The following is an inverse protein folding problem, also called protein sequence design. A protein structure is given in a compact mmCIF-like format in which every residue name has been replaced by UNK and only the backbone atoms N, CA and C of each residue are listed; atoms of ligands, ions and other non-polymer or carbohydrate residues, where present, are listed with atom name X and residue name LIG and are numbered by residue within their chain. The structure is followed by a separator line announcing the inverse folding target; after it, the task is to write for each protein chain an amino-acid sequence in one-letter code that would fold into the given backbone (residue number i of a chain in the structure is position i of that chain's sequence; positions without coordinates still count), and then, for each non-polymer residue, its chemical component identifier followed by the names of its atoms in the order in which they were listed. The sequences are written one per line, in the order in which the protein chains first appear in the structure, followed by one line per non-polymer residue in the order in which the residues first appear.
data_IF_398781709083
#
_entry.id   IF_398781709083
#
_cell.length_a   1.000
_cell.length_b   1.000
_cell.length_c   1.000
_cell.angle_alpha   90.00
_cell.angle_beta   90.00
_cell.angle_gamma   90.00
#
_symmetry.space_group_name_H-M   'P 1'
#
loop_
_entity.id
_entity.type
_entity.pdbx_description
1 polymer ?
#
# COMPACT_ATOMS: atom_id res chain seq x y z
N UNK A 1 -14.19 1.75 -11.48
CA UNK A 1 -13.70 1.76 -10.63
C UNK A 1 -12.10 0.94 -9.88
N UNK A 2 -11.73 1.65 -8.68
CA UNK A 2 -10.21 1.15 -8.82
C UNK A 2 -9.69 0.19 -7.79
N UNK A 3 -8.79 -0.43 -8.66
CA UNK A 3 -8.96 -2.23 -8.00
C UNK A 3 -7.95 -1.63 -6.59
N UNK A 4 -7.83 -2.81 -5.91
CA UNK A 4 -6.42 -2.25 -4.86
C UNK A 4 -5.39 -2.32 -5.39
N UNK A 5 -4.59 -2.04 -6.38
CA UNK A 5 -3.56 -2.12 -7.03
C UNK A 5 -3.30 -0.30 -6.98
N UNK A 6 -4.69 -0.23 -8.33
CA UNK A 6 -4.70 1.49 -8.22
C UNK A 6 -4.82 2.26 -6.81
N UNK A 7 -5.24 1.29 -6.23
CA UNK A 7 -5.88 2.09 -5.20
C UNK A 7 -4.13 2.56 -3.80
N UNK A 8 -3.70 1.48 -4.01
CA UNK A 8 -2.24 1.97 -3.53
C UNK A 8 -1.48 2.29 -3.70
N UNK A 9 -1.22 2.71 -5.07
CA UNK A 9 -0.41 3.26 -5.67
C UNK A 9 -0.62 4.89 -5.76
N UNK A 10 -2.36 5.30 -5.31
CA UNK A 10 -2.63 6.44 -5.37
C UNK A 10 -2.17 6.92 -4.00
N UNK A 11 -2.42 6.21 -3.18
CA UNK A 11 -1.91 6.56 -1.89
C UNK A 11 -0.03 6.77 -1.67
N UNK A 12 0.43 5.85 -2.16
CA UNK A 12 1.66 5.82 -2.32
C UNK A 12 2.15 7.22 -3.15
N UNK A 13 1.80 7.82 -4.23
CA UNK A 13 1.75 8.32 -4.93
C UNK A 13 1.89 10.12 -4.10
N UNK A 14 0.29 10.17 -3.30
CA UNK A 14 0.28 10.70 -2.57
C UNK A 14 1.52 11.09 -1.63
N UNK A 15 1.53 10.14 -0.82
CA UNK A 15 2.10 10.60 0.38
C UNK A 15 4.11 10.33 0.00
N UNK A 16 4.37 9.84 -1.19
CA UNK A 16 5.56 10.32 -1.59
C UNK A 16 5.99 11.27 -2.76
N UNK A 17 5.11 11.94 -3.03
CA UNK A 17 4.91 12.90 -4.02
C UNK A 17 5.40 12.26 -5.29
N UNK A 18 4.81 11.60 -5.73
CA UNK A 18 5.36 11.04 -7.34
C UNK A 18 4.36 10.85 -8.25
N UNK A 19 4.15 10.63 -9.45
CA UNK A 19 3.39 10.33 -10.35
C UNK A 19 2.76 8.24 -9.82
N UNK A 20 1.26 8.69 -9.93
CA UNK A 20 1.18 7.16 -9.67
C UNK A 20 1.32 6.27 -11.15
N UNK A 21 1.72 6.80 -12.47
CA UNK A 21 1.78 5.72 -13.39
C UNK A 21 3.55 5.80 -13.94
N UNK A 22 4.26 6.44 -12.29
CA UNK A 22 5.95 5.70 -12.26
C UNK A 22 5.69 5.06 -11.12
N UNK A 23 4.89 4.56 -10.55
CA UNK A 23 4.74 2.86 -9.53
C UNK A 23 4.48 2.22 -10.19
N UNK A 24 5.45 1.08 -9.77
CA UNK A 24 5.14 -0.26 -10.47
C UNK A 24 5.24 -1.22 -9.23
N UNK A 25 4.92 -2.55 -9.90
CA UNK A 25 4.61 -3.60 -8.39
C UNK A 25 6.01 -3.97 -8.24
N UNK A 26 7.03 -4.23 -8.71
CA UNK A 26 8.23 -4.32 -8.89
C UNK A 26 8.97 -3.60 -7.90
N UNK A 27 8.58 -2.40 -7.65
CA UNK A 27 9.51 -1.32 -7.19
C UNK A 27 9.13 -1.44 -5.66
N UNK A 28 10.80 -1.19 -5.18
CA UNK A 28 10.58 -1.27 -3.73
C UNK A 28 10.06 0.33 -3.23
N UNK A 29 9.52 0.21 -1.69
CA UNK A 29 9.15 1.66 -1.58
C UNK A 29 10.27 2.40 -0.99
N UNK A 30 11.26 1.62 -0.08
CA UNK A 30 12.55 2.76 0.11
C UNK A 30 13.31 2.59 -0.98
N UNK A 31 13.93 1.56 -1.41
CA UNK A 31 14.94 1.23 -2.66
C UNK A 31 15.00 2.41 -3.79
N UNK A 32 13.39 1.71 -4.65
CA UNK A 32 13.25 2.61 -5.67
C UNK A 32 12.25 3.66 -5.67
N UNK A 33 11.63 3.83 -4.71
CA UNK A 33 10.98 4.85 -4.41
C UNK A 33 11.54 5.91 -3.47
N UNK A 34 12.17 5.84 -2.55
CA UNK A 34 12.71 6.74 -1.69
C UNK A 34 11.91 7.30 -0.36
N UNK A 35 11.16 6.32 0.06
CA UNK A 35 10.69 6.22 1.06
C UNK A 35 11.58 6.17 2.37
N UNK A 36 10.81 7.26 3.47
CA UNK A 36 12.19 7.64 4.52
C UNK A 36 11.12 6.82 5.60
N UNK A 37 12.00 6.36 6.89
CA UNK A 37 11.10 5.57 7.55
C UNK A 37 9.88 6.33 8.28
N UNK A 38 9.92 7.64 8.83
CA UNK A 38 8.27 8.12 8.64
C UNK A 38 7.30 8.08 7.80
N UNK A 39 8.10 7.96 6.83
CA UNK A 39 7.02 7.86 5.61
C UNK A 39 6.31 6.42 5.37
N UNK A 40 7.29 5.56 5.50
CA UNK A 40 6.30 4.21 5.44
C UNK A 40 5.56 3.99 6.91
N UNK A 41 5.93 4.62 8.10
CA UNK A 41 4.51 4.49 8.69
C UNK A 41 3.40 5.66 8.51
N UNK A 42 3.74 6.74 7.73
CA UNK A 42 2.38 7.23 7.08
C UNK A 42 1.38 5.86 6.01
N UNK A 43 2.46 5.37 5.48
CA UNK A 43 1.88 4.90 4.23
C UNK A 43 0.93 3.74 4.77
N UNK A 44 1.74 3.09 6.24
CA UNK A 44 0.73 2.09 6.83
C UNK A 44 -0.16 2.94 7.32
N UNK A 45 0.12 3.94 8.00
CA UNK A 45 -1.70 4.42 8.96
C UNK A 45 -2.97 5.03 7.34
N UNK A 46 -2.07 5.82 6.12
CA UNK A 46 -2.97 5.66 4.67
C UNK A 46 -3.28 4.75 4.13
N UNK A 47 -3.10 3.39 4.36
CA UNK A 47 -3.43 1.88 3.68
C UNK A 47 -4.40 1.88 4.69
N UNK A 48 -4.56 1.90 6.06
CA UNK A 48 -4.95 1.76 7.05
C UNK A 48 -6.44 2.23 6.77
N UNK A 49 -6.49 3.51 6.39
CA UNK A 49 -7.62 4.74 6.41
C UNK A 49 -7.99 4.23 5.25
N UNK A 50 -7.35 4.31 4.11
CA UNK A 50 -7.80 4.15 2.69
C UNK A 50 -9.30 3.28 2.41
N UNK A 51 -8.84 2.03 3.02
CA UNK A 51 -9.21 0.23 2.96
C UNK A 51 -10.09 0.11 3.86
N UNK A 52 -10.09 0.80 5.54
CA UNK A 52 -10.66 0.69 6.20
C UNK A 52 -10.20 -0.84 7.21
N UNK A 53 -9.44 -0.74 7.27
CA UNK A 53 -8.97 -2.49 7.67
C UNK A 53 -7.49 -1.38 8.71
N UNK A 54 -7.17 -2.48 10.07
CA UNK A 54 -6.10 -2.64 10.47
C UNK A 54 -5.13 -3.94 10.35
N UNK A 55 -4.16 -3.27 10.41
CA UNK A 55 -2.54 -3.68 9.95
C UNK A 55 -1.66 -3.91 11.05
N UNK A 56 -1.23 -4.57 11.56
CA UNK A 56 -0.27 -5.34 12.54
C UNK A 56 1.34 -4.32 11.87
N UNK A 57 1.60 -3.30 12.68
CA UNK A 57 2.39 -2.56 12.39
C UNK A 57 3.99 -3.14 11.57
N UNK A 58 4.57 -3.81 12.28
CA UNK A 58 5.73 -4.48 11.86
C UNK A 58 5.78 -5.58 10.80
N UNK A 59 4.54 -6.61 10.44
CA UNK A 59 4.03 -7.04 9.31
C UNK A 59 4.03 -5.76 7.68
N UNK A 60 3.17 -5.11 8.18
CA UNK A 60 3.35 -3.99 6.92
C UNK A 60 4.49 -3.45 6.91
N UNK A 61 5.18 -2.95 7.85
CA UNK A 61 6.93 -2.29 7.33
C UNK A 61 7.98 -3.52 7.18
N UNK A 62 7.18 -4.43 6.91
CA UNK A 62 8.17 -6.18 6.50
C UNK A 62 8.05 -5.70 4.91
N UNK A 63 6.81 -5.33 4.51
CA UNK A 63 6.72 -5.72 2.66
C UNK A 63 7.59 -4.61 2.13
N UNK A 64 8.10 -5.41 1.05
CA UNK A 64 9.66 -4.92 0.72
C UNK A 64 9.10 -4.20 -0.47
N UNK A 65 7.96 -4.64 -1.98
CA UNK A 65 7.47 -3.84 -2.75
C UNK A 65 5.81 -3.75 -2.45
N UNK A 66 5.86 -2.97 -3.84
CA UNK A 66 4.29 -2.27 -3.90
C UNK A 66 3.58 -3.81 -4.19
N UNK A 67 4.26 -4.40 -4.97
CA UNK A 67 2.98 -5.54 -5.68
C UNK A 67 2.65 -6.47 -4.36
N UNK A 68 4.20 -6.65 -3.20
CA UNK A 68 3.40 -7.31 -1.94
C UNK A 68 2.72 -6.63 -1.16
N UNK A 69 2.61 -5.36 -1.22
CA UNK A 69 1.57 -4.51 -0.60
C UNK A 69 0.35 -4.86 -0.96
N UNK A 70 0.25 -4.39 -2.42
CA UNK A 70 -1.15 -5.40 -2.50
C UNK A 70 -1.45 -6.61 -2.52
N UNK A 71 -0.66 -7.90 -2.44
CA UNK A 71 -1.11 -9.19 -1.61
C UNK A 71 -1.41 -8.81 -0.36
N UNK A 72 -0.41 -7.96 0.30
CA UNK A 72 -0.74 -8.13 1.86
C UNK A 72 -2.22 -7.27 1.93
N UNK A 73 -2.70 -6.20 1.46
CA UNK A 73 -3.66 -5.42 1.91
C UNK A 73 -4.90 -6.31 1.00
N UNK A 74 -4.65 -7.27 0.28
CA UNK A 74 -5.88 -7.87 -0.49
C UNK A 74 -6.18 -8.92 0.71
N UNK A 75 -5.03 -9.52 1.13
CA UNK A 75 -5.71 -10.22 2.07
C UNK A 75 -5.63 -9.92 3.40
N UNK A 76 -5.50 -8.70 4.02
CA UNK A 76 -6.09 -8.25 5.54
C UNK A 76 -7.86 -7.77 5.10
N UNK A 77 -7.67 -7.48 3.95
CA UNK A 77 -8.80 -6.60 3.53
C UNK A 77 -9.94 -8.21 3.80
N UNK A 78 -9.51 -9.64 3.04
CA UNK A 78 -10.17 -10.35 3.07
C UNK A 78 -10.43 -11.23 4.36
N UNK A 79 -9.37 -10.88 5.39
CA UNK A 79 -9.94 -11.75 6.81
C UNK A 79 -10.45 -10.52 7.49
N UNK A 80 -10.82 -9.84 7.39
CA UNK A 80 -11.25 -8.34 7.99
C UNK A 80 -12.66 -7.80 7.22
N UNK A 81 -13.17 -9.09 6.31
CA UNK A 81 -14.74 -8.93 5.46
C UNK A 81 -15.01 -7.79 4.79
N UNK A 82 -13.15 -7.40 4.43
CA UNK A 82 -14.02 -5.69 4.06
C UNK A 82 -13.94 -5.78 2.30
N UNK A 83 -14.94 -5.36 1.94
CA UNK A 83 -15.03 -5.76 0.37
C UNK A 83 -13.99 -4.55 -0.24
N UNK A 84 -13.96 -5.11 -1.50
CA UNK A 84 -13.16 -4.50 -2.70
C UNK A 84 -13.45 -5.28 -3.98
N UNK A 85 -13.11 -3.89 -4.75
CA UNK A 85 -13.57 -3.83 -6.58
C UNK A 85 -12.30 -4.86 -6.85
N UNK A 86 -11.39 -4.99 -5.98
CA UNK A 86 -10.29 -5.74 -7.05
C UNK A 86 -10.64 -7.43 -7.28
N UNK A 87 -10.16 -8.11 -8.01
CA UNK A 87 -10.12 -9.25 -8.52
C UNK A 87 -8.90 -10.22 -8.71
#
# INVERSE_FOLDING_TARGET
MATIEERVKAVTARILKLDPDQIKPEHSFTVDLGAESVQSIELVAMFEEEFGIEMEEDAALSVESVGKAVEFIAQVCREQGVVTDDR
#
